data_IF_143785128425
#
_entry.id   IF_143785128425
#
_cell.length_a   1.000
_cell.length_b   1.000
_cell.length_c   1.000
_cell.angle_alpha   90.00
_cell.angle_beta   90.00
_cell.angle_gamma   90.00
#
_symmetry.space_group_name_H-M   'P 1'
#
loop_
_entity.id
_entity.type
_entity.pdbx_description
1 polymer ?
#
# COMPACT_ATOMS: atom_id res chain seq x y z
N UNK A 1 -12.16 15.21 11.16
CA UNK A 1 -11.35 16.42 10.57
C UNK A 1 -11.30 16.65 9.48
N UNK A 2 -11.46 17.39 8.94
CA UNK A 2 -11.49 17.41 7.23
C UNK A 2 -10.22 16.96 6.93
N UNK A 3 -10.32 15.84 6.08
CA UNK A 3 -9.09 15.26 4.80
C UNK A 3 -8.51 16.37 4.38
N UNK A 4 -7.16 16.65 3.74
CA UNK A 4 -6.53 16.87 3.26
C UNK A 4 -7.23 17.15 1.51
N UNK A 5 -7.23 17.97 0.84
CA UNK A 5 -7.51 18.11 -0.30
C UNK A 5 -7.11 17.74 -1.43
N UNK A 6 -6.61 16.94 -2.28
CA UNK A 6 -5.75 16.88 -3.39
C UNK A 6 -6.16 17.75 -4.71
N UNK A 7 -5.17 18.63 -4.71
CA UNK A 7 -5.56 19.76 -6.32
C UNK A 7 -5.28 19.25 -7.80
N UNK A 8 -5.91 18.76 -8.35
CA UNK A 8 -5.92 18.62 -9.74
C UNK A 8 -5.93 16.84 -10.07
N UNK A 9 -5.50 16.62 -11.52
CA UNK A 9 -5.75 15.16 -11.85
C UNK A 9 -4.66 13.92 -10.97
N UNK A 10 -4.96 13.03 -10.08
CA UNK A 10 -3.69 12.53 -9.80
C UNK A 10 -3.83 11.01 -10.79
N UNK A 11 -2.92 10.89 -11.13
CA UNK A 11 -2.57 9.76 -11.94
C UNK A 11 -1.02 9.22 -11.42
N UNK A 12 -1.08 8.49 -9.95
CA UNK A 12 -0.17 7.35 -9.73
C UNK A 12 0.11 7.58 -8.54
N UNK A 13 1.19 7.18 -7.97
CA UNK A 13 1.51 7.35 -6.55
C UNK A 13 2.86 8.20 -6.60
N UNK A 14 2.46 9.68 -7.09
CA UNK A 14 3.81 10.65 -7.41
C UNK A 14 3.98 11.29 -5.66
N UNK A 15 5.23 11.17 -5.53
CA UNK A 15 6.03 10.93 -4.07
C UNK A 15 6.19 12.43 -3.95
N UNK A 16 6.29 13.43 -5.22
CA UNK A 16 6.58 14.83 -5.04
C UNK A 16 5.61 15.93 -4.81
N UNK A 17 4.17 15.04 -5.12
CA UNK A 17 3.05 15.60 -4.45
C UNK A 17 2.56 16.18 -2.85
N UNK A 18 2.94 16.89 -2.52
CA UNK A 18 3.30 16.66 -0.72
C UNK A 18 1.64 16.57 -0.19
N UNK A 19 0.67 16.80 -1.39
CA UNK A 19 -0.84 17.25 -1.07
C UNK A 19 -0.74 15.60 -0.53
N UNK A 20 -0.81 14.94 -2.39
CA UNK A 20 -1.12 13.45 -1.93
C UNK A 20 -0.40 12.34 -0.76
N UNK A 21 0.82 13.03 -0.92
CA UNK A 21 1.46 12.13 0.28
C UNK A 21 0.69 12.52 1.81
N UNK A 22 0.63 13.16 2.17
CA UNK A 22 -0.39 14.16 3.05
C UNK A 22 -1.32 13.37 2.95
N UNK A 23 -2.09 13.43 2.40
CA UNK A 23 -3.35 12.81 2.47
C UNK A 23 -3.30 10.97 2.75
N UNK A 24 -2.18 10.47 1.81
CA UNK A 24 -2.08 8.93 2.14
C UNK A 24 -1.75 8.27 3.40
N UNK A 25 -0.39 9.51 4.25
CA UNK A 25 -0.24 9.11 5.61
C UNK A 25 -1.63 9.13 6.74
N UNK A 26 -2.64 10.05 6.77
CA UNK A 26 -3.69 9.69 7.22
C UNK A 26 -4.26 8.74 7.00
N UNK A 27 -4.58 8.16 5.86
CA UNK A 27 -5.27 7.48 5.54
C UNK A 27 -4.70 6.03 5.47
N UNK A 28 -3.44 6.03 5.21
CA UNK A 28 -2.69 4.40 5.67
C UNK A 28 -2.61 4.09 7.41
N UNK A 29 -2.83 5.09 8.09
CA UNK A 29 -2.73 4.75 9.82
C UNK A 29 -4.27 4.67 9.67
N UNK A 30 -4.68 5.19 9.27
CA UNK A 30 -6.51 4.60 9.48
C UNK A 30 -7.14 3.00 8.98
N UNK A 31 -6.49 2.89 7.92
CA UNK A 31 -6.85 1.40 6.70
C UNK A 31 -5.46 0.60 7.20
N UNK A 32 -4.26 0.71 6.87
CA UNK A 32 -3.42 -0.07 6.15
C UNK A 32 -2.92 -0.37 8.07
N UNK A 33 -2.21 0.37 8.84
CA UNK A 33 -1.22 0.05 9.27
C UNK A 33 -1.75 -0.58 10.75
N UNK A 34 -2.84 -1.14 10.46
CA UNK A 34 -2.91 -2.07 11.85
C UNK A 34 -2.43 -3.38 11.56
N UNK A 35 -2.17 -3.48 10.46
CA UNK A 35 -1.58 -4.70 9.94
C UNK A 35 -0.09 -4.73 9.42
N UNK A 36 -0.52 -3.50 8.37
CA UNK A 36 1.56 -3.57 8.09
C UNK A 36 2.39 -2.33 8.78
N UNK A 37 2.04 -2.24 10.44
CA UNK A 37 2.50 -1.40 10.98
C UNK A 37 2.16 -0.08 11.30
N UNK A 38 2.34 0.69 12.08
CA UNK A 38 2.21 1.96 11.96
C UNK A 38 3.67 2.56 11.25
N UNK A 39 4.59 2.02 11.41
CA UNK A 39 6.36 3.16 10.91
C UNK A 39 6.35 2.25 9.38
N UNK A 40 5.29 1.44 9.06
CA UNK A 40 5.28 0.40 7.78
C UNK A 40 6.08 -0.89 7.95
N UNK A 41 6.18 -1.62 9.30
CA UNK A 41 7.34 -2.34 9.51
C UNK A 41 6.42 -4.03 9.53
N UNK A 42 5.30 -3.80 9.26
CA UNK A 42 4.73 -5.26 8.95
C UNK A 42 3.99 -5.66 10.08
N UNK A 43 4.14 -7.11 10.29
CA UNK A 43 4.06 -8.02 11.13
C UNK A 43 5.15 -8.77 11.22
N UNK A 44 5.72 -9.33 12.03
CA UNK A 44 6.70 -10.38 12.80
C UNK A 44 6.31 -11.50 11.78
N UNK A 45 7.43 -12.74 11.61
CA UNK A 45 7.40 -13.55 10.21
C UNK A 45 6.47 -13.39 8.92
N UNK A 46 6.34 -12.47 8.52
CA UNK A 46 6.04 -11.97 7.50
C UNK A 46 5.95 -13.05 6.23
N UNK A 47 6.88 -13.84 5.78
CA UNK A 47 7.39 -14.81 5.30
C UNK A 47 6.71 -16.12 5.44
N UNK A 48 6.44 -16.38 6.64
CA UNK A 48 6.19 -17.92 7.48
C UNK A 48 4.55 -17.45 7.65
N UNK A 49 3.50 -18.73 6.68
CA UNK A 49 2.60 -19.09 7.04
C UNK A 49 2.17 -19.37 8.37
N UNK A 50 1.14 -18.55 9.20
CA UNK A 50 0.38 -19.04 10.43
C UNK A 50 -0.31 -20.21 10.13
N UNK A 51 -0.69 -20.87 11.51
CA UNK A 51 -1.63 -21.61 11.96
C UNK A 51 -2.67 -21.95 10.78
N UNK A 52 -2.94 -20.94 10.34
CA UNK A 52 -4.80 -20.99 9.56
C UNK A 52 -3.83 -20.63 8.01
N UNK A 53 -3.03 -21.15 7.54
CA UNK A 53 -1.83 -20.83 6.21
C UNK A 53 -1.76 -19.87 5.52
N UNK A 54 -2.49 -18.78 6.44
CA UNK A 54 -1.95 -17.08 5.80
C UNK A 54 -0.91 -16.39 5.90
N UNK A 55 0.01 -15.74 5.15
CA UNK A 55 1.19 -14.93 5.13
C UNK A 55 0.81 -13.59 5.99
N UNK A 56 1.14 -13.40 7.06
CA UNK A 56 0.92 -11.89 8.05
C UNK A 56 1.34 -10.68 6.84
N UNK A 57 0.91 -9.67 7.05
CA UNK A 57 1.16 -8.44 6.39
C UNK A 57 2.48 -8.23 6.30
N UNK A 58 3.38 -7.88 5.41
CA UNK A 58 4.60 -7.74 5.03
C UNK A 58 5.02 -6.08 5.18
N UNK A 59 5.81 -5.84 5.97
CA UNK A 59 6.70 -4.09 5.69
C UNK A 59 6.41 -3.51 4.47
N UNK A 60 6.01 -2.45 4.45
CA UNK A 60 6.07 -1.86 3.46
C UNK A 60 6.93 -0.59 3.63
N UNK A 61 8.08 -1.06 3.94
CA UNK A 61 9.10 -0.45 4.08
C UNK A 61 10.50 -0.90 3.09
N UNK A 62 11.50 -0.05 3.38
CA UNK A 62 12.76 -0.76 2.72
C UNK A 62 13.05 -2.37 3.21
N UNK A 63 12.19 -2.85 3.92
CA UNK A 63 12.96 -4.23 4.38
C UNK A 63 11.96 -5.62 3.62
N UNK A 64 10.96 -4.56 3.27
CA UNK A 64 9.96 -5.49 2.74
C UNK A 64 9.77 -5.78 1.00
N UNK A 65 8.94 -6.39 0.42
CA UNK A 65 8.90 -6.82 -0.95
C UNK A 65 8.22 -5.85 -1.55
N UNK A 66 7.01 -4.73 -1.69
CA UNK A 66 6.55 -4.23 -2.31
C UNK A 66 7.24 -3.34 -3.39
N UNK A 67 7.75 -3.05 -3.19
CA UNK A 67 8.55 -2.20 -3.86
C UNK A 67 9.43 -2.84 -5.08
N UNK A 68 9.18 -4.16 -5.05
CA UNK A 68 9.41 -4.66 -5.90
C UNK A 68 8.09 -4.75 -7.26
N UNK A 69 6.94 -4.40 -6.81
CA UNK A 69 5.75 -4.36 -7.79
C UNK A 69 5.70 -3.10 -8.62
N UNK A 70 4.93 -3.08 -9.64
CA UNK A 70 4.82 -1.58 -10.37
C UNK A 70 3.58 -1.14 -9.65
N UNK A 71 3.04 0.51 -9.74
CA UNK A 71 2.45 1.16 -9.12
C UNK A 71 0.72 0.60 -9.37
N UNK A 72 0.89 0.35 -10.53
CA UNK A 72 -0.61 -0.50 -11.21
C UNK A 72 -1.11 -1.59 -10.70
N UNK A 73 -0.45 -2.55 -10.17
CA UNK A 73 -0.19 -3.50 -9.69
C UNK A 73 -0.62 -3.45 -8.48
N UNK A 74 0.38 -2.79 -8.01
CA UNK A 74 0.04 -1.94 -6.23
C UNK A 74 -1.59 -1.32 -5.74
N UNK A 75 -1.91 -0.50 -6.97
CA UNK A 75 -3.73 -0.08 -6.92
C UNK A 75 -4.17 -0.92 -7.26
N UNK A 76 -4.23 -2.29 -7.87
CA UNK A 76 -5.34 -3.34 -8.13
C UNK A 76 -5.42 -4.15 -6.89
N UNK A 77 -3.90 -4.41 -6.23
CA UNK A 77 -4.21 -5.18 -5.01
C UNK A 77 -4.83 -4.46 -4.28
N UNK A 78 -4.95 -3.38 -4.01
CA UNK A 78 -5.23 -2.38 -2.22
C UNK A 78 -6.70 -2.08 -2.67
N UNK A 79 -7.10 -1.74 -4.14
CA UNK A 79 -8.60 -1.41 -4.18
C UNK A 79 -9.42 -2.88 -4.63
N UNK A 80 -8.91 -4.45 -4.89
CA UNK A 80 -9.62 -5.52 -5.01
C UNK A 80 -9.59 -6.46 -4.01
N UNK A 81 -8.20 -6.29 -3.55
CA UNK A 81 -7.69 -7.28 -2.55
C UNK A 81 -6.49 -8.57 -3.16
N UNK A 82 -5.92 -8.61 -2.28
CA UNK A 82 -4.44 -9.95 -3.07
C UNK A 82 -5.52 -11.17 -3.78
N UNK A 83 -6.10 -11.71 -3.04
CA UNK A 83 -6.99 -13.17 -3.12
C UNK A 83 -7.73 -12.42 -4.64
N UNK A 84 -8.32 -11.85 -4.72
CA UNK A 84 -9.23 -11.34 -6.03
C UNK A 84 -7.93 -10.98 -7.05
N UNK A 85 -6.79 -10.16 -7.05
CA UNK A 85 -6.18 -10.25 -7.73
C UNK A 85 -5.07 -11.71 -8.15
N UNK A 86 -4.55 -12.07 -7.29
CA UNK A 86 -3.81 -13.47 -7.66
C UNK A 86 -4.75 -14.48 -8.45
N UNK A 87 -6.28 -14.73 -7.74
CA UNK A 87 -6.89 -15.80 -8.08
C UNK A 87 -6.12 -17.27 -7.94
N UNK A 88 -6.93 -18.14 -8.48
CA UNK A 88 -6.59 -19.29 -8.64
C UNK A 88 -6.74 -20.29 -7.29
N UNK A 89 -7.52 -19.69 -6.58
CA UNK A 89 -7.71 -20.08 -5.18
C UNK A 89 -6.65 -19.91 -4.05
N UNK A 90 -5.62 -19.02 -4.34
CA UNK A 90 -4.92 -18.46 -3.15
C UNK A 90 -5.87 -17.59 -2.48
N UNK A 91 -5.33 -17.35 -1.33
CA UNK A 91 -6.34 -16.81 0.18
C UNK A 91 -4.86 -15.63 0.58
N UNK A 92 -5.56 -14.87 1.00
CA UNK A 92 -4.77 -13.64 1.41
C UNK A 92 -6.12 -12.86 2.74
N UNK A 93 -5.50 -12.34 4.26
CA UNK A 93 -6.13 -11.71 4.84
C UNK A 93 -5.80 -9.78 4.14
N UNK A 94 -5.16 -9.61 3.18
CA UNK A 94 -5.37 -8.35 2.54
C UNK A 94 -6.12 -8.41 1.68
N UNK A 95 -7.29 -7.33 2.23
CA UNK A 95 -8.85 -7.13 1.36
C UNK A 95 -8.53 -6.18 0.90
N UNK A 96 -9.80 -6.29 -0.19
CA UNK A 96 -9.76 -4.83 -1.22
C UNK A 96 -10.53 -3.74 -0.30
N UNK A 97 -10.17 -2.46 -0.29
CA UNK A 97 -10.32 -1.45 -0.34
C UNK A 97 -11.09 -0.39 -1.15
N UNK A 98 -11.70 -1.04 -2.46
CA UNK A 98 -12.35 -0.13 -3.68
C UNK A 98 -14.00 0.26 -3.37
N UNK A 99 -14.25 -0.21 -1.87
CA UNK A 99 -15.98 0.21 -1.58
C UNK A 99 -15.87 1.02 -0.36
N UNK A 100 -14.11 1.66 -0.20
CA UNK A 100 -14.16 2.36 1.40
C UNK A 100 -13.26 3.48 0.96
N UNK A 101 -12.18 3.46 -0.19
CA UNK A 101 -11.58 4.37 -0.71
C UNK A 101 -11.96 4.41 -2.57
N UNK A 102 -11.81 6.10 -2.56
CA UNK A 102 -12.06 6.59 -4.39
C UNK A 102 -10.74 5.65 -4.53
N UNK A 103 -10.11 5.73 -6.12
CA UNK A 103 -9.17 5.88 -6.76
C UNK A 103 -7.64 7.09 -6.52
N UNK A 104 -8.67 8.17 -5.98
CA UNK A 104 -7.52 9.08 -5.63
C UNK A 104 -6.84 8.72 -4.11
N UNK A 105 -7.69 8.33 -3.08
CA UNK A 105 -7.29 7.73 -1.92
C UNK A 105 -6.58 6.67 -1.87
N UNK A 106 -6.56 5.47 -2.86
CA UNK A 106 -6.02 4.13 -3.23
C UNK A 106 -4.22 4.95 -3.81
N UNK A 107 -4.10 6.08 -4.58
CA UNK A 107 -3.06 6.32 -5.31
C UNK A 107 -1.94 7.45 -3.66
N UNK A 108 -3.31 7.98 -2.72
CA UNK A 108 -2.86 8.69 -2.30
C UNK A 108 -2.02 7.34 -0.98
N UNK A 109 -2.42 6.40 -0.75
CA UNK A 109 -1.65 5.54 0.18
C UNK A 109 -0.44 5.05 -0.61
N UNK A 110 -0.41 4.49 -1.71
CA UNK A 110 0.33 4.41 -2.13
C UNK A 110 2.02 5.27 -2.57
N UNK A 111 1.13 6.74 -2.83
CA UNK A 111 2.16 7.60 -2.82
C UNK A 111 3.16 8.07 -0.70
N UNK A 112 1.92 8.06 0.12
CA UNK A 112 2.87 7.52 1.32
C UNK A 112 4.27 7.17 1.35
N UNK A 113 3.70 5.23 1.29
CA UNK A 113 4.23 4.28 1.32
C UNK A 113 5.73 4.66 0.43
N UNK A 114 5.25 4.65 -0.72
CA UNK A 114 7.02 5.09 -1.66
C UNK A 114 7.77 6.28 -1.28
N UNK A 115 7.10 7.30 -0.56
CA UNK A 115 7.92 8.57 -0.17
C UNK A 115 8.32 7.92 1.46
N UNK A 116 8.39 6.81 2.15
CA UNK A 116 8.96 6.58 3.42
C UNK A 116 10.09 5.64 2.62
N UNK A 117 10.51 5.22 1.50
CA UNK A 117 11.83 4.24 0.63
C UNK A 117 12.97 5.28 0.53
N UNK A 118 13.83 4.87 0.63
CA UNK A 118 15.30 5.59 0.31
C UNK A 118 15.44 5.05 -1.52
N UNK A 119 15.92 6.48 -1.74
CA UNK A 119 15.65 7.12 -2.70
C UNK A 119 15.98 5.96 -3.87
N UNK A 120 17.23 5.03 -3.56
CA UNK A 120 17.62 4.25 -4.15
C UNK A 120 16.59 3.09 -4.55
N UNK A 121 15.68 2.68 -3.79
CA UNK A 121 14.46 2.05 -4.32
C UNK A 121 13.57 2.42 -4.80
N UNK A 122 13.17 3.59 -4.48
CA UNK A 122 12.42 4.80 -5.34
C UNK A 122 12.41 4.69 -7.04
N UNK A 123 14.14 4.71 -7.17
CA UNK A 123 14.24 4.51 -7.88
C UNK A 123 14.56 3.12 -9.00
N UNK A 124 14.36 2.20 -8.36
CA UNK A 124 14.78 0.87 -8.73
C UNK A 124 13.32 -0.03 -9.18
N UNK A 125 12.01 0.77 -8.44
CA UNK A 125 10.62 0.06 -8.42
C UNK A 125 10.74 0.10 -10.22
N UNK A 126 9.59 -0.67 -10.19
CA UNK A 126 9.37 -0.68 -12.03
C UNK A 126 8.32 -0.54 -12.43
N UNK A 127 8.36 -0.14 -13.11
CA UNK A 127 7.26 1.14 -14.12
C UNK A 127 6.01 0.17 -14.96
#
# INVERSE_FOLDING_TARGET
VSLPQVEGPVEGADVTNTQLVALGEILYQQYCGSCHGAELEGEANWKVRDENGFLPAPPHDETGHTWHHPDEQLFEITKIGTEAYVGRGYRSNMIGFGDQLDDTEIWAVLAYIKSEWPARIQRAQPK
#
